data_IF_725359159235
#
_entry.id   IF_725359159235
#
_cell.length_a   1.000
_cell.length_b   1.000
_cell.length_c   1.000
_cell.angle_alpha   90.00
_cell.angle_beta   90.00
_cell.angle_gamma   90.00
#
_symmetry.space_group_name_H-M   'P 1'
#
loop_
_entity.id
_entity.type
_entity.pdbx_description
1 polymer ?
#
# COMPACT_ATOMS: atom_id res chain seq x y z
N UNK A 1 -7.81 32.37 -5.49
CA UNK A 1 -9.25 32.75 -6.64
C UNK A 1 -9.30 34.58 -7.13
N UNK A 2 -9.93 34.64 -7.99
CA UNK A 2 -9.76 36.37 -8.83
C UNK A 2 -11.19 36.41 -8.86
N UNK A 3 -11.65 37.63 -7.77
CA UNK A 3 -12.57 38.07 -7.21
C UNK A 3 -13.31 39.47 -8.40
N UNK A 4 -14.32 39.55 -9.17
CA UNK A 4 -14.58 40.97 -9.69
C UNK A 4 -15.02 41.31 -8.31
N UNK A 5 -15.04 42.57 -7.83
CA UNK A 5 -15.40 43.51 -7.02
C UNK A 5 -15.65 44.62 -7.23
N UNK A 6 -16.17 45.34 -7.67
CA UNK A 6 -16.52 46.56 -8.27
C UNK A 6 -15.18 46.82 -9.12
N UNK A 7 -14.95 48.20 -9.26
CA UNK A 7 -13.89 48.83 -10.21
C UNK A 7 -12.32 48.20 -9.88
N UNK A 8 -12.29 47.23 -8.67
CA UNK A 8 -10.70 46.52 -9.35
C UNK A 8 -10.90 44.96 -9.13
N UNK A 9 -9.88 44.28 -9.97
CA UNK A 9 -9.50 42.90 -9.85
C UNK A 9 -8.86 42.71 -8.48
N UNK A 10 -9.15 41.88 -7.76
CA UNK A 10 -8.89 41.35 -6.05
C UNK A 10 -8.54 39.94 -6.11
N UNK A 11 -7.59 39.95 -5.93
CA UNK A 11 -6.85 38.49 -5.61
C UNK A 11 -7.26 37.96 -3.77
N UNK A 12 -8.00 37.24 -3.98
CA UNK A 12 -8.20 36.71 -2.50
C UNK A 12 -7.64 35.11 -2.73
N UNK A 13 -6.82 34.99 -1.25
CA UNK A 13 -6.72 33.32 -0.52
C UNK A 13 -7.57 32.85 -0.39
N UNK A 14 -7.89 31.34 -1.14
CA UNK A 14 -8.32 30.70 -0.65
C UNK A 14 -7.62 29.16 -0.07
N UNK A 15 -8.57 28.28 1.12
CA UNK A 15 -7.60 27.22 1.21
C UNK A 15 -7.79 26.10 0.29
N UNK A 16 -6.75 25.71 -0.52
CA UNK A 16 -7.07 24.57 -1.20
C UNK A 16 -7.44 23.07 -0.60
N UNK A 17 -7.76 21.69 -0.67
CA UNK A 17 -7.83 20.96 -0.19
C UNK A 17 -7.08 20.45 0.97
N UNK A 18 -5.73 19.91 0.63
CA UNK A 18 -4.52 19.94 0.87
C UNK A 18 -4.58 20.65 2.51
N UNK A 19 -5.03 21.91 2.54
CA UNK A 19 -4.57 22.87 3.32
C UNK A 19 -5.94 22.46 4.13
N UNK A 20 -6.82 22.39 3.89
CA UNK A 20 -8.34 22.11 4.46
C UNK A 20 -8.00 20.71 5.32
N UNK A 21 -7.26 19.43 4.62
CA UNK A 21 -7.21 18.71 5.35
C UNK A 21 -6.01 18.08 6.54
N UNK A 22 -5.72 19.61 6.83
CA UNK A 22 -4.28 20.05 7.83
C UNK A 22 -4.82 18.80 9.22
N UNK A 23 -3.76 17.75 9.70
CA UNK A 23 -4.00 17.19 10.61
C UNK A 23 -4.92 15.98 10.53
N UNK A 24 -5.59 15.62 9.50
CA UNK A 24 -6.32 15.09 8.69
C UNK A 24 -5.89 14.24 7.96
N UNK A 25 -6.84 13.43 6.98
CA UNK A 25 -6.54 12.59 5.70
C UNK A 25 -6.90 13.74 4.52
N UNK A 26 -5.97 13.54 3.25
CA UNK A 26 -6.56 14.21 2.00
C UNK A 26 -7.07 12.80 1.40
N UNK A 27 -7.87 12.51 0.65
CA UNK A 27 -7.85 11.61 -0.10
C UNK A 27 -8.46 12.18 -1.70
N UNK A 28 -7.43 11.68 -2.45
CA UNK A 28 -7.04 12.53 -3.79
C UNK A 28 -7.21 11.17 -5.25
N UNK A 29 -8.12 11.78 -5.50
CA UNK A 29 -8.57 10.64 -7.27
C UNK A 29 -7.95 11.36 -8.21
N UNK A 30 -7.47 10.12 -9.09
CA UNK A 30 -7.46 10.76 -10.55
C UNK A 30 -5.69 11.23 -10.77
N UNK A 31 -5.06 11.02 -9.88
CA UNK A 31 -3.43 11.50 -9.52
C UNK A 31 -2.47 11.71 -10.76
N UNK A 32 -3.42 10.89 -11.51
CA UNK A 32 -2.27 11.15 -12.56
C UNK A 32 -2.84 11.76 -13.45
N UNK A 33 -3.82 12.78 -13.58
CA UNK A 33 -4.51 13.88 -14.33
C UNK A 33 -4.46 15.59 -13.54
N UNK A 34 -3.98 15.18 -12.88
CA UNK A 34 -3.39 16.10 -11.97
C UNK A 34 -2.52 17.54 -12.66
N UNK A 35 -2.85 18.91 -12.59
CA UNK A 35 -2.04 19.41 -13.97
C UNK A 35 -0.62 19.75 -13.06
N UNK A 36 0.41 20.38 -13.41
CA UNK A 36 1.39 20.22 -13.02
C UNK A 36 1.98 21.63 -12.06
N UNK A 37 0.99 22.36 -11.64
CA UNK A 37 1.03 23.16 -10.82
C UNK A 37 0.85 22.75 -9.41
N UNK A 38 -0.45 22.16 -9.42
CA UNK A 38 -0.99 20.83 -8.44
C UNK A 38 -0.33 20.40 -8.01
N UNK A 39 0.59 19.57 -9.03
CA UNK A 39 1.93 18.24 -8.75
C UNK A 39 2.93 19.01 -7.77
N UNK A 40 3.17 20.66 -8.02
CA UNK A 40 4.65 20.99 -7.42
C UNK A 40 4.15 21.32 -6.14
N UNK A 41 2.56 21.73 -5.42
CA UNK A 41 2.27 22.27 -4.48
C UNK A 41 1.92 21.16 -3.50
N UNK A 42 1.86 19.80 -4.59
CA UNK A 42 1.69 18.30 -3.94
C UNK A 42 3.06 18.04 -2.91
N UNK A 43 4.50 18.07 -4.18
CA UNK A 43 5.46 17.80 -3.69
C UNK A 43 6.04 18.55 -2.56
N UNK A 44 5.64 20.31 -2.52
CA UNK A 44 5.84 20.71 -0.95
C UNK A 44 5.17 20.18 0.43
N UNK A 45 3.85 20.11 -0.11
CA UNK A 45 2.65 19.13 1.23
C UNK A 45 3.46 18.73 1.85
N UNK A 46 3.69 16.76 1.01
CA UNK A 46 4.57 15.81 0.89
C UNK A 46 6.02 15.79 1.96
N UNK A 47 6.71 16.40 1.53
CA UNK A 47 8.11 16.87 1.92
C UNK A 47 7.99 17.88 2.91
N UNK A 48 7.35 19.16 3.04
CA UNK A 48 7.67 19.72 4.31
C UNK A 48 6.19 20.19 4.43
N UNK A 49 5.16 19.73 4.42
CA UNK A 49 3.94 19.80 5.69
C UNK A 49 3.30 21.44 5.33
N UNK A 50 3.73 21.77 4.18
CA UNK A 50 3.47 22.93 3.92
C UNK A 50 3.28 23.35 2.41
N UNK A 51 2.60 24.24 2.47
CA UNK A 51 2.61 25.18 0.97
C UNK A 51 2.68 26.62 0.98
N UNK A 52 3.83 26.84 0.30
CA UNK A 52 4.22 28.54 -0.14
C UNK A 52 3.59 28.66 -1.37
N UNK A 53 2.97 29.69 -0.68
CA UNK A 53 2.01 30.47 -2.36
C UNK A 53 2.93 32.08 -1.87
N UNK A 54 3.38 32.93 -3.68
CA UNK A 54 3.73 34.01 -3.82
C UNK A 54 3.08 34.38 -4.91
N UNK A 55 2.01 35.02 -5.37
CA UNK A 55 1.27 35.45 -6.43
C UNK A 55 0.75 36.38 -6.44
N UNK A 56 0.78 37.65 -6.80
CA UNK A 56 0.03 38.65 -6.96
C UNK A 56 0.54 39.54 -5.79
N UNK A 57 1.43 39.70 -5.41
CA UNK A 57 1.72 40.59 -4.15
C UNK A 57 0.99 39.69 -2.75
N UNK A 58 0.61 38.79 -2.69
CA UNK A 58 0.23 38.06 -1.51
C UNK A 58 1.41 36.69 -1.27
N UNK A 59 1.78 36.62 -0.12
CA UNK A 59 3.04 35.64 0.33
C UNK A 59 2.89 35.87 1.48
N UNK A 60 2.17 34.03 1.33
CA UNK A 60 1.81 33.33 2.93
C UNK A 60 2.14 32.01 2.89
N UNK A 61 2.62 31.35 3.79
CA UNK A 61 3.07 29.72 3.91
C UNK A 61 1.44 28.97 4.91
N UNK A 62 1.18 28.17 4.25
CA UNK A 62 -0.20 27.56 5.06
C UNK A 62 0.35 25.75 4.81
N UNK A 63 -0.23 25.57 6.17
CA UNK A 63 -0.28 24.52 6.51
C UNK A 63 -0.85 23.24 6.09
N UNK A 64 0.22 22.01 5.69
CA UNK A 64 -0.98 21.04 5.54
C UNK A 64 -0.04 19.65 5.34
N UNK A 65 -0.03 19.10 7.27
CA UNK A 65 -0.10 18.35 7.53
C UNK A 65 -0.78 17.11 7.74
N UNK A 66 -0.61 16.65 6.60
CA UNK A 66 -2.20 15.65 6.42
C UNK A 66 -1.44 14.37 5.75
N UNK A 67 -2.00 13.33 5.88
CA UNK A 67 -2.32 12.02 5.41
C UNK A 67 -2.66 11.59 4.28
N UNK A 68 -1.90 11.49 2.60
CA UNK A 68 -2.28 11.74 2.07
C UNK A 68 -3.03 10.20 1.33
N UNK A 69 -4.37 9.44 0.85
CA UNK A 69 -4.21 8.74 0.40
C UNK A 69 -4.65 8.80 -1.09
N UNK A 70 -3.78 8.77 -2.40
CA UNK A 70 -4.12 9.13 -3.32
C UNK A 70 -4.35 7.75 -4.53
N UNK A 71 -4.80 7.91 -5.52
CA UNK A 71 -5.52 6.48 -6.54
C UNK A 71 -5.46 7.06 -7.58
N UNK A 72 -4.57 6.70 -8.74
CA UNK A 72 -4.02 6.60 -9.96
C UNK A 72 -4.33 5.50 -10.78
N UNK A 73 -4.58 5.76 -11.84
CA UNK A 73 -5.35 4.67 -12.84
C UNK A 73 -4.14 4.72 -14.16
N UNK A 74 -3.74 3.65 -14.33
CA UNK A 74 -2.41 3.13 -15.45
C UNK A 74 -2.93 4.03 -17.02
N UNK A 75 -1.88 4.41 -16.94
CA UNK A 75 -1.67 5.10 -18.64
C UNK A 75 -2.76 4.56 -19.95
N UNK A 76 -2.90 3.38 -19.90
CA UNK A 76 -3.31 2.45 -21.17
C UNK A 76 -4.50 1.96 -20.85
N UNK A 77 -5.20 2.07 -18.90
CA UNK A 77 -5.89 1.82 -18.20
C UNK A 77 -6.34 0.22 -17.82
N UNK A 78 -4.91 -0.31 -17.94
CA UNK A 78 -4.61 -1.73 -17.26
C UNK A 78 -3.07 -1.49 -17.20
N UNK A 79 -2.76 -2.12 -15.72
CA UNK A 79 -1.44 -2.58 -15.84
C UNK A 79 -1.06 -3.96 -16.73
N UNK A 80 0.19 -3.30 -17.55
CA UNK A 80 1.16 -4.54 -18.00
C UNK A 80 1.97 -5.26 -16.87
N UNK A 81 2.02 -6.58 -16.72
CA UNK A 81 2.72 -7.43 -15.62
C UNK A 81 4.49 -7.19 -16.12
N UNK A 82 4.54 -6.84 -17.77
CA UNK A 82 6.11 -7.28 -17.79
C UNK A 82 6.63 -5.93 -17.98
N UNK A 83 6.04 -4.57 -17.84
CA UNK A 83 6.51 -3.45 -17.59
C UNK A 83 6.62 -2.69 -15.89
N UNK A 84 7.69 -1.74 -16.08
CA UNK A 84 7.69 -1.35 -14.22
C UNK A 84 6.29 -0.30 -14.06
N UNK A 85 6.09 -0.40 -12.65
CA UNK A 85 4.81 0.11 -12.90
C UNK A 85 5.12 1.77 -12.90
N UNK A 86 6.40 2.34 -11.99
CA UNK A 86 6.56 3.90 -12.32
C UNK A 86 6.65 4.28 -13.93
N UNK A 87 6.64 3.14 -15.04
CA UNK A 87 6.79 3.74 -16.61
C UNK A 87 5.08 3.53 -16.97
N UNK A 88 4.30 3.07 -16.00
CA UNK A 88 2.77 2.78 -16.74
C UNK A 88 1.74 3.91 -16.07
N UNK A 89 2.45 4.76 -14.57
CA UNK A 89 1.50 5.86 -14.47
C UNK A 89 2.11 7.04 -15.00
N UNK A 90 1.40 7.66 -15.04
CA UNK A 90 1.72 9.65 -15.43
C UNK A 90 2.17 10.42 -14.43
N UNK A 91 2.88 9.82 -13.50
CA UNK A 91 3.77 10.55 -12.39
C UNK A 91 5.23 10.69 -12.04
N UNK A 92 5.45 12.04 -11.53
CA UNK A 92 6.95 11.93 -11.94
C UNK A 92 7.56 10.67 -10.51
N UNK A 93 8.84 10.16 -11.13
CA UNK A 93 9.31 9.29 -10.27
C UNK A 93 9.83 10.09 -9.00
N UNK A 94 10.23 11.56 -8.95
CA UNK A 94 10.34 12.17 -7.65
C UNK A 94 9.05 12.07 -6.80
N UNK A 95 7.84 11.96 -7.43
CA UNK A 95 6.51 12.10 -6.50
C UNK A 95 6.25 10.44 -5.55
N UNK A 96 6.34 10.04 -6.94
CA UNK A 96 5.94 8.36 -6.40
C UNK A 96 7.18 7.83 -5.44
N UNK A 97 8.58 8.36 -5.01
CA UNK A 97 9.41 7.91 -4.42
C UNK A 97 9.01 8.75 -2.97
N UNK A 98 7.78 9.53 -2.55
CA UNK A 98 7.43 10.35 -1.61
C UNK A 98 6.69 9.57 -0.49
N UNK A 99 5.77 8.43 -1.94
CA UNK A 99 4.39 7.75 -0.72
C UNK A 99 5.52 6.47 -0.21
N UNK A 100 4.92 6.55 1.31
CA UNK A 100 5.96 5.43 2.11
C UNK A 100 5.33 3.96 1.54
N UNK A 101 3.66 3.83 0.86
CA UNK A 101 3.39 3.03 0.11
C UNK A 101 2.60 2.92 -1.13
N UNK A 102 2.59 1.66 -1.99
CA UNK A 102 2.24 1.87 -3.31
C UNK A 102 1.64 0.49 -3.17
N UNK A 103 0.29 0.50 -3.42
CA UNK A 103 -0.47 -0.89 -3.75
C UNK A 103 -1.43 -1.09 -4.85
N UNK A 104 -0.73 -2.17 -6.06
CA UNK A 104 -1.90 -2.04 -7.11
C UNK A 104 -2.72 -2.95 -7.05
N UNK A 105 -3.86 -2.21 -7.30
CA UNK A 105 -4.94 -3.37 -7.80
C UNK A 105 -5.04 -3.97 -9.23
N UNK A 106 -4.98 -4.73 -9.02
CA UNK A 106 -5.32 -5.54 -10.69
C UNK A 106 -6.62 -6.53 -10.66
N UNK A 107 -7.31 -6.59 -11.40
CA UNK A 107 -8.52 -7.04 -11.76
C UNK A 107 -8.43 -8.58 -12.39
N UNK A 108 -8.39 -9.89 -10.88
CA UNK A 108 -8.01 -10.95 -11.57
C UNK A 108 -9.59 -11.92 -11.48
N UNK A 109 -10.27 -11.64 -12.69
CA UNK A 109 -11.64 -12.68 -12.65
C UNK A 109 -12.14 -14.24 -12.35
N UNK A 110 -12.89 -14.20 -10.84
CA UNK A 110 -12.63 -15.35 -10.12
C UNK A 110 -14.05 -15.77 -9.72
N UNK A 111 -14.61 -16.59 -10.57
CA UNK A 111 -15.77 -16.54 -10.63
C UNK A 111 -16.49 -16.97 -8.89
N UNK A 112 -15.54 -17.77 -8.12
CA UNK A 112 -16.10 -17.89 -6.68
C UNK A 112 -16.33 -16.57 -6.01
N UNK A 113 -14.98 -15.88 -5.99
CA UNK A 113 -15.02 -14.67 -5.27
C UNK A 113 -15.68 -13.61 -5.90
N UNK A 114 -16.16 -13.39 -7.29
CA UNK A 114 -16.98 -12.82 -7.53
C UNK A 114 -18.54 -12.86 -7.60
N UNK A 115 -18.65 -13.86 -7.44
CA UNK A 115 -20.20 -14.66 -7.34
C UNK A 115 -20.31 -13.99 -5.57
N UNK A 116 -19.37 -13.89 -4.40
CA UNK A 116 -19.81 -13.70 -2.64
C UNK A 116 -19.24 -11.99 -3.12
N UNK A 117 -18.64 -11.59 -4.13
CA UNK A 117 -18.74 -9.84 -3.81
C UNK A 117 -20.22 -9.77 -4.21
N UNK A 118 -20.65 -10.07 -5.23
CA UNK A 118 -21.76 -9.92 -6.18
C UNK A 118 -22.74 -10.24 -5.22
N UNK A 119 -23.31 -11.19 -4.64
CA UNK A 119 -24.06 -11.66 -3.51
C UNK A 119 -23.95 -10.19 -1.85
N UNK A 120 -23.14 -9.78 -1.45
CA UNK A 120 -22.56 -9.08 -0.56
C UNK A 120 -22.89 -7.81 -1.22
N UNK A 121 -22.73 -7.01 -2.28
CA UNK A 121 -23.08 -5.62 -2.85
C UNK A 121 -24.76 -5.86 -2.88
N UNK A 122 -25.01 -6.81 -3.30
CA UNK A 122 -27.06 -6.92 -3.63
C UNK A 122 -27.61 -6.71 -2.48
N UNK A 123 -27.08 -7.73 -1.41
CA UNK A 123 -27.61 -7.54 -0.18
C UNK A 123 -27.64 -6.30 0.76
N UNK A 124 -26.31 -5.55 0.65
CA UNK A 124 -26.03 -4.29 0.86
C UNK A 124 -26.69 -3.05 0.36
N UNK A 125 -27.27 -3.50 -1.06
CA UNK A 125 -28.31 -2.63 -1.59
C UNK A 125 -29.55 -2.79 -1.21
N UNK A 126 -29.92 -4.17 -1.05
CA UNK A 126 -31.09 -4.44 -0.53
C UNK A 126 -31.54 -4.08 0.88
N UNK A 127 -30.65 -3.79 1.98
CA UNK A 127 -30.42 -3.35 3.26
C UNK A 127 -31.08 -1.56 3.23
N UNK A 128 -30.24 -1.51 1.74
CA UNK A 128 -30.49 0.48 2.24
C UNK A 128 -31.69 0.95 1.37
N UNK A 129 -32.40 -0.06 0.24
CA UNK A 129 -33.99 0.11 0.59
C UNK A 129 -34.57 0.07 1.33
N UNK A 130 -34.49 -1.24 2.27
CA UNK A 130 -35.32 -1.18 3.50
C UNK A 130 -35.02 -0.08 4.56
N UNK A 131 -34.32 0.66 4.77
CA UNK A 131 -33.97 1.86 5.47
C UNK A 131 -34.44 2.88 5.11
N UNK A 132 -34.50 3.03 3.71
CA UNK A 132 -35.13 3.97 3.10
C UNK A 132 -36.59 4.10 2.74
N UNK A 133 -37.04 2.66 2.70
CA UNK A 133 -38.71 2.69 2.39
C UNK A 133 -39.23 2.83 3.99
N UNK A 134 -38.82 2.07 4.94
CA UNK A 134 -38.57 2.84 6.21
C UNK A 134 -38.90 4.06 6.52
N UNK A 135 -38.06 5.15 6.49
CA UNK A 135 -37.60 6.25 6.66
C UNK A 135 -38.60 7.14 5.95
N UNK A 136 -39.32 6.86 5.00
CA UNK A 136 -40.08 7.64 4.16
C UNK A 136 -41.71 7.25 3.93
N UNK A 137 -42.07 5.83 4.20
CA UNK A 137 -43.05 5.83 3.97
C UNK A 137 -43.51 5.35 5.31
N UNK A 138 -44.54 6.16 6.23
CA UNK A 138 -45.24 5.95 7.06
C UNK A 138 -46.34 4.44 7.19
N UNK A 139 -46.34 3.81 5.64
CA UNK A 139 -47.42 2.72 5.91
C UNK A 139 -46.33 1.75 5.48
N UNK A 140 -45.13 1.55 5.54
CA UNK A 140 -44.05 0.30 4.96
C UNK A 140 -44.62 -0.99 5.48
N UNK A 141 -44.70 -2.22 4.71
CA UNK A 141 -45.45 -3.10 4.43
C UNK A 141 -44.05 -4.21 5.85
N UNK A 142 -43.01 -3.68 5.69
CA UNK A 142 -41.67 -4.28 6.44
C UNK A 142 -41.63 -4.32 7.78
N UNK A 143 -41.16 -5.07 8.74
CA UNK A 143 -41.61 -5.33 9.91
C UNK A 143 -40.43 -4.87 10.16
N UNK A 144 -40.28 -4.16 11.77
CA UNK A 144 -38.92 -3.54 12.20
C UNK A 144 -37.64 -4.75 12.30
N UNK A 145 -38.47 -5.76 12.74
CA UNK A 145 -37.26 -6.82 12.88
C UNK A 145 -36.59 -7.50 10.82
N UNK A 146 -37.56 -7.24 10.30
CA UNK A 146 -37.32 -7.64 8.94
C UNK A 146 -36.29 -6.72 8.37
N UNK A 147 -36.27 -5.75 8.75
CA UNK A 147 -35.07 -4.73 8.08
C UNK A 147 -33.69 -4.85 9.41
N UNK A 148 -33.87 -4.94 11.01
CA UNK A 148 -32.48 -5.20 11.56
C UNK A 148 -31.60 -6.46 11.20
N UNK A 149 -32.40 -7.36 10.67
CA UNK A 149 -32.24 -8.87 10.68
C UNK A 149 -31.20 -8.53 8.70
N UNK A 150 -31.54 -7.90 8.36
CA UNK A 150 -31.15 -7.71 7.06
C UNK A 150 -30.11 -6.62 6.93
N UNK A 151 -30.40 -5.86 7.82
CA UNK A 151 -29.23 -4.90 7.84
C UNK A 151 -27.96 -5.62 9.12
N UNK A 152 -28.23 -6.66 10.36
CA UNK A 152 -27.40 -7.38 10.40
C UNK A 152 -26.45 -7.96 9.86
N UNK A 153 -27.10 -8.30 8.83
CA UNK A 153 -26.09 -9.37 8.28
C UNK A 153 -24.82 -8.65 7.36
N UNK A 154 -24.91 -7.28 6.90
CA UNK A 154 -24.32 -6.72 6.13
C UNK A 154 -23.80 -5.46 6.64
N UNK A 155 -23.60 -5.43 8.58
CA UNK A 155 -22.83 -4.57 9.35
C UNK A 155 -21.65 -4.80 9.48
N UNK A 156 -21.30 -3.60 9.28
CA UNK A 156 -19.75 -3.85 9.79
C UNK A 156 -19.08 -4.90 11.49
N UNK A 157 -18.50 -5.64 11.37
CA UNK A 157 -17.64 -5.75 12.86
C UNK A 157 -17.53 -4.64 13.68
N UNK A 158 -17.28 -3.76 13.10
CA UNK A 158 -16.84 -2.45 14.72
C UNK A 158 -17.76 -1.21 13.84
N UNK A 159 -18.24 -0.94 15.01
CA UNK A 159 -19.18 0.37 15.06
C UNK A 159 -18.36 1.42 14.47
N UNK A 160 -18.71 2.41 13.66
CA UNK A 160 -18.02 3.63 13.22
C UNK A 160 -17.95 4.37 13.96
N UNK A 161 -18.98 4.25 15.21
CA UNK A 161 -18.54 5.51 15.80
C UNK A 161 -17.92 5.10 17.00
N UNK A 162 -17.86 3.95 17.55
CA UNK A 162 -16.32 3.05 18.21
C UNK A 162 -15.71 3.64 17.85
N UNK A 163 -15.60 2.88 16.50
CA UNK A 163 -13.75 2.97 15.78
C UNK A 163 -13.41 4.65 15.48
N UNK A 164 -14.23 5.53 15.41
CA UNK A 164 -13.93 6.82 15.56
C UNK A 164 -13.07 7.24 17.19
N UNK A 165 -14.10 7.12 17.95
CA UNK A 165 -13.71 7.12 19.24
C UNK A 165 -12.06 6.22 19.52
N UNK A 166 -12.38 5.24 19.25
CA UNK A 166 -10.90 4.52 19.16
C UNK A 166 -9.65 5.07 18.92
N UNK A 167 -9.69 5.58 17.70
CA UNK A 167 -8.85 6.67 16.51
C UNK A 167 -8.73 7.59 17.89
N UNK A 168 -9.52 8.38 17.79
CA UNK A 168 -9.27 9.75 18.88
C UNK A 168 -8.69 9.88 19.97
N UNK A 169 -8.74 8.49 20.60
CA UNK A 169 -8.35 8.16 21.73
C UNK A 169 -6.45 8.04 21.64
N UNK A 170 -6.50 7.19 20.43
CA UNK A 170 -5.11 6.24 20.52
C UNK A 170 -4.57 7.60 19.99
N UNK A 171 -5.24 8.29 19.14
CA UNK A 171 -4.30 9.97 18.76
C UNK A 171 -3.66 10.88 19.92
N UNK A 172 -4.31 11.03 21.19
CA UNK A 172 -4.54 11.86 21.75
C UNK A 172 -3.86 10.87 23.01
N UNK A 173 -3.77 9.80 23.27
CA UNK A 173 -3.17 9.45 24.88
C UNK A 173 -1.75 8.45 24.13
N UNK A 174 -1.36 7.85 23.22
CA UNK A 174 -0.77 7.29 22.79
C UNK A 174 0.68 7.89 22.01
N UNK A 175 1.53 7.96 22.77
CA UNK A 175 3.27 8.44 21.69
C UNK A 175 4.03 7.70 22.24
N UNK A 176 3.86 6.53 21.09
CA UNK A 176 5.16 5.26 21.06
C UNK A 176 6.69 5.80 21.39
N UNK A 177 7.19 4.99 21.78
CA UNK A 177 8.59 5.19 21.50
C UNK A 177 9.58 3.77 21.37
N UNK A 178 10.38 4.26 19.94
CA UNK A 178 10.92 2.82 20.26
C UNK A 178 11.80 1.99 20.85
N UNK A 179 11.86 0.45 21.40
CA UNK A 179 12.58 -0.42 21.78
C UNK A 179 13.97 -0.42 21.11
N UNK A 180 15.24 -0.72 21.66
CA UNK A 180 16.55 -1.24 20.94
C UNK A 180 16.42 -2.29 19.68
N UNK A 181 15.80 -3.18 20.12
CA UNK A 181 15.30 -4.27 19.00
C UNK A 181 14.71 -3.87 18.67
N UNK A 182 13.52 -3.06 17.96
CA UNK A 182 12.62 -2.37 17.27
C UNK A 182 13.20 -1.33 15.78
N UNK A 183 14.24 -1.10 16.96
CA UNK A 183 15.30 -0.37 15.96
C UNK A 183 16.20 -1.05 15.49
N UNK A 184 16.85 -2.39 15.64
CA UNK A 184 17.59 -3.11 15.46
C UNK A 184 17.12 -3.77 13.98
N UNK A 185 15.58 -4.15 14.00
CA UNK A 185 14.91 -4.57 13.29
C UNK A 185 14.31 -3.59 11.79
N UNK A 186 14.20 -2.60 12.06
CA UNK A 186 13.67 -1.54 11.02
C UNK A 186 15.20 -1.07 10.85
N UNK A 187 16.49 -0.99 10.96
CA UNK A 187 17.88 -0.60 10.61
C UNK A 187 18.26 -1.97 9.66
N UNK A 188 17.70 -2.89 10.04
CA UNK A 188 18.76 -4.37 9.25
C UNK A 188 17.92 -4.16 8.50
N UNK A 189 16.66 -4.33 8.15
CA UNK A 189 15.82 -4.57 6.41
C UNK A 189 16.28 -3.47 6.04
N UNK A 190 16.28 -2.05 6.36
CA UNK A 190 16.82 -0.78 5.54
C UNK A 190 18.04 -0.87 5.25
N UNK A 191 19.15 -1.18 6.01
CA UNK A 191 20.46 -1.37 5.02
C UNK A 191 20.22 -2.98 4.40
N UNK A 192 19.64 -3.91 4.54
CA UNK A 192 19.41 -4.94 3.48
C UNK A 192 18.92 -4.75 2.29
N UNK A 193 17.82 -4.03 1.70
CA UNK A 193 17.42 -3.14 1.04
C UNK A 193 18.01 -2.51 0.51
N UNK A 194 18.73 -1.54 1.27
CA UNK A 194 19.60 -0.16 0.36
C UNK A 194 20.52 -1.31 -0.13
N UNK A 195 21.30 -1.96 0.17
CA UNK A 195 22.47 -2.48 -0.36
C UNK A 195 22.11 -3.32 -1.63
N UNK A 196 20.84 -3.82 -1.85
CA UNK A 196 20.53 -4.89 -2.67
C UNK A 196 19.56 -3.94 -4.02
N UNK A 197 19.42 -2.93 -3.50
CA UNK A 197 18.91 -1.93 -4.55
C UNK A 197 19.65 -0.35 -4.67
N UNK A 198 21.21 -0.70 -4.40
CA UNK A 198 21.91 0.08 -5.16
C UNK A 198 22.27 0.31 -6.33
N UNK A 199 22.07 -0.04 -7.34
CA UNK A 199 21.87 -0.23 -8.85
C UNK A 199 20.96 0.98 -9.48
N UNK A 200 21.58 2.17 -10.45
CA UNK A 200 20.86 3.15 -10.69
C UNK A 200 19.70 2.80 -11.57
N UNK A 201 19.47 1.58 -12.27
CA UNK A 201 18.13 1.08 -12.63
C UNK A 201 17.36 0.13 -12.08
N UNK A 202 17.21 0.83 -10.47
CA UNK A 202 16.30 0.34 -9.36
C UNK A 202 14.60 0.74 -9.76
N UNK A 203 13.61 0.29 -9.71
CA UNK A 203 12.30 0.99 -10.35
C UNK A 203 11.70 2.03 -9.20
N UNK A 204 12.42 2.08 -7.83
CA UNK A 204 12.19 2.52 -7.17
C UNK A 204 13.31 3.04 -5.92
N UNK A 205 13.87 4.69 -5.90
CA UNK A 205 15.08 4.33 -5.04
C UNK A 205 15.00 4.46 -3.40
N UNK A 206 15.21 3.43 -3.25
CA UNK A 206 15.59 3.15 -1.77
C UNK A 206 16.32 4.56 -0.93
N UNK A 207 15.73 5.41 -0.26
CA UNK A 207 15.88 6.81 0.20
C UNK A 207 15.87 6.46 1.84
N UNK A 208 16.59 7.44 2.82
CA UNK A 208 15.96 7.83 3.76
C UNK A 208 14.37 8.11 4.41
N UNK A 209 13.75 8.44 3.48
CA UNK A 209 12.18 8.02 3.51
C UNK A 209 11.23 6.89 3.74
N UNK A 210 12.20 6.16 3.13
CA UNK A 210 11.52 4.52 3.46
C UNK A 210 11.56 4.18 4.69
N UNK A 211 13.36 4.30 5.11
CA UNK A 211 13.32 4.41 7.03
C UNK A 211 12.42 4.98 7.78
N UNK A 212 12.15 6.33 7.04
CA UNK A 212 11.00 6.70 7.83
C UNK A 212 9.51 6.45 7.62
N UNK A 213 9.29 6.24 6.72
CA UNK A 213 8.10 4.85 6.45
C UNK A 213 7.89 3.83 7.66
N UNK A 214 8.91 2.99 7.38
CA UNK A 214 9.02 2.06 8.55
C UNK A 214 8.65 2.32 9.75
N UNK A 215 9.33 3.51 10.43
CA UNK A 215 9.26 4.12 11.36
C UNK A 215 7.97 4.91 11.86
N UNK A 216 7.18 5.17 10.77
CA UNK A 216 5.82 5.63 11.03
C UNK A 216 4.50 4.49 11.35
N UNK A 217 5.08 3.81 10.37
CA UNK A 217 4.16 2.11 10.47
C UNK A 217 4.20 1.81 11.76
N UNK A 218 5.55 1.50 12.14
CA UNK A 218 5.94 0.92 13.24
C UNK A 218 4.79 1.58 14.52
N UNK A 219 5.16 2.72 14.44
CA UNK A 219 4.42 3.94 15.51
C UNK A 219 3.49 3.81 15.38
N UNK A 220 2.24 3.58 14.19
CA UNK A 220 0.67 3.61 14.04
C UNK A 220 0.49 2.20 14.56
N UNK A 221 1.25 0.98 13.94
CA UNK A 221 1.01 -0.54 15.02
C UNK A 221 1.16 -0.43 16.30
N UNK A 222 1.43 0.03 16.81
CA UNK A 222 2.07 0.13 18.61
C UNK A 222 0.76 0.70 18.93
N UNK A 223 0.21 2.45 18.08
CA UNK A 223 -0.94 3.29 18.48
C UNK A 223 -2.22 2.35 18.47
N UNK A 224 -2.32 1.05 17.23
CA UNK A 224 -3.16 0.36 17.16
C UNK A 224 -3.96 -0.67 18.25
N UNK A 225 -2.33 -0.84 19.30
CA UNK A 225 -2.29 -2.02 20.30
C UNK A 225 -2.93 -0.76 21.91
N UNK A 226 -3.09 0.33 21.61
CA UNK A 226 -3.11 1.64 22.73
C UNK A 226 -1.66 1.42 23.60
N UNK A 227 -0.46 0.65 22.48
CA UNK A 227 0.79 1.41 23.41
C UNK A 227 1.61 2.48 23.46
N UNK A 228 2.34 2.62 24.40
CA UNK A 228 3.48 3.52 23.95
C UNK A 228 4.69 3.27 23.91
N UNK A 229 5.13 1.66 23.91
CA UNK A 229 6.15 1.01 23.58
C UNK A 229 6.07 0.66 21.95
N UNK A 230 6.62 0.71 20.94
CA UNK A 230 6.85 -0.02 19.94
C UNK A 230 8.25 -1.17 20.08
N UNK A 231 7.49 -2.33 19.95
CA UNK A 231 8.08 -3.47 20.13
C UNK A 231 8.38 -4.29 18.97
N UNK A 232 9.33 -4.90 19.12
CA UNK A 232 10.32 -6.26 17.48
C UNK A 232 9.22 -6.35 16.81
N UNK A 233 7.75 -6.56 17.20
CA UNK A 233 6.68 -7.35 16.36
C UNK A 233 6.06 -6.67 15.67
N UNK A 234 5.86 -4.97 16.21
CA UNK A 234 5.75 -3.49 15.47
C UNK A 234 6.24 -3.52 14.31
N UNK A 235 7.46 -3.64 14.46
CA UNK A 235 8.69 -3.04 13.60
C UNK A 235 8.67 -4.49 12.28
N UNK A 236 8.29 -5.34 12.79
CA UNK A 236 8.21 -6.51 11.66
C UNK A 236 6.82 -6.51 11.09
N UNK A 237 6.02 -6.19 11.67
CA UNK A 237 4.69 -6.39 11.05
C UNK A 237 4.69 -5.09 10.05
N UNK A 238 5.52 -3.76 10.32
CA UNK A 238 6.35 -2.52 9.42
C UNK A 238 6.94 -3.49 8.17
N UNK A 239 7.78 -3.94 8.57
CA UNK A 239 8.92 -4.65 7.74
C UNK A 239 7.64 -5.37 6.32
N UNK A 240 7.02 -6.28 6.73
CA UNK A 240 5.92 -7.43 6.14
C UNK A 240 5.30 -6.53 5.49
N UNK A 241 4.78 -5.38 5.65
CA UNK A 241 3.88 -4.54 4.89
C UNK A 241 4.80 -4.02 4.00
N UNK A 242 5.89 -3.36 4.11
CA UNK A 242 6.41 -2.74 2.85
C UNK A 242 7.25 -3.54 1.80
N UNK A 243 7.70 -5.00 2.62
CA UNK A 243 7.75 -6.15 1.32
C UNK A 243 6.94 -6.21 0.79
N UNK A 244 5.33 -6.67 1.13
CA UNK A 244 4.56 -6.97 0.26
C UNK A 244 4.57 -5.84 -0.56
N UNK A 245 4.40 -4.65 -0.35
CA UNK A 245 4.20 -3.28 -1.37
C UNK A 245 5.15 -3.75 -1.97
N UNK A 246 6.79 -4.25 -1.88
CA UNK A 246 7.23 -3.62 -2.42
C UNK A 246 7.50 -5.04 -3.55
N UNK A 247 6.91 -6.28 -3.57
CA UNK A 247 6.59 -7.05 -4.34
C UNK A 247 5.92 -6.93 -5.59
N UNK A 248 4.47 -6.06 -4.91
CA UNK A 248 3.46 -5.78 -5.56
C UNK A 248 3.56 -4.80 -6.76
N UNK A 249 4.55 -4.46 -7.07
CA UNK A 249 5.05 -3.62 -7.55
C UNK A 249 6.32 -3.78 -8.69
N UNK A 250 6.32 -4.94 -8.20
CA UNK A 250 7.56 -6.02 -8.64
C UNK A 250 8.78 -5.94 -8.89
N UNK A 251 8.90 -5.64 -7.60
CA UNK A 251 10.52 -5.54 -7.15
C UNK A 251 10.52 -6.86 -6.24
N UNK A 252 12.02 -7.72 -6.65
CA UNK A 252 11.89 -8.89 -6.53
C UNK A 252 13.15 -8.13 -4.50
N UNK A 253 12.37 -9.27 -3.61
CA UNK A 253 12.85 -8.78 -2.33
C UNK A 253 14.30 -9.49 -2.34
N UNK A 254 14.46 -10.01 -2.94
CA UNK A 254 15.81 -11.16 -2.75
C UNK A 254 17.14 -10.04 -3.65
N UNK A 255 16.83 -9.47 -5.08
CA UNK A 255 17.71 -8.26 -5.87
C UNK A 255 17.63 -7.40 -5.72
N UNK A 256 16.40 -6.56 -5.24
CA UNK A 256 15.83 -5.59 -5.50
C UNK A 256 15.89 -4.95 -6.65
N UNK A 257 15.72 -5.78 -7.80
CA UNK A 257 15.66 -5.11 -9.09
C UNK A 257 14.01 -5.63 -9.41
N UNK A 258 13.59 -4.80 -10.35
CA UNK A 258 11.99 -5.18 -10.87
C UNK A 258 12.45 -6.49 -11.86
N UNK A 259 11.17 -7.71 -11.30
CA UNK A 259 11.42 -8.68 -11.76
C UNK A 259 9.51 -8.61 -12.02
N UNK A 260 9.15 -8.76 -13.32
CA UNK A 260 7.78 -9.12 -13.57
C UNK A 260 7.23 -10.36 -13.32
N UNK A 261 8.11 -11.49 -13.24
CA UNK A 261 7.19 -12.62 -12.73
C UNK A 261 6.70 -12.48 -11.14
N UNK A 262 7.21 -11.56 -10.27
CA UNK A 262 6.78 -11.08 -8.96
C UNK A 262 5.71 -10.66 -8.78
N UNK A 263 5.02 -9.90 -9.83
CA UNK A 263 3.71 -9.10 -9.93
C UNK A 263 2.76 -10.49 -10.09
N UNK A 264 3.00 -11.52 -10.99
CA UNK A 264 2.03 -12.25 -11.70
C UNK A 264 1.81 -13.77 -10.59
N UNK A 265 2.96 -14.01 -10.10
CA UNK A 265 3.29 -15.50 -8.67
C UNK A 265 3.60 -15.25 -7.87
N UNK A 266 4.05 -13.65 -7.33
CA UNK A 266 4.30 -13.93 -5.98
C UNK A 266 5.57 -14.21 -5.96
N UNK A 267 6.60 -14.74 -7.14
CA UNK A 267 7.98 -15.49 -6.88
C UNK A 267 8.93 -14.72 -8.21
N UNK A 268 10.00 -14.39 -8.09
CA UNK A 268 11.11 -13.94 -8.77
C UNK A 268 11.21 -14.98 -10.34
N UNK A 269 11.35 -14.44 -11.43
CA UNK A 269 12.22 -15.34 -12.09
C UNK A 269 13.08 -16.04 -12.05
N UNK A 270 14.06 -15.85 -10.95
CA UNK A 270 15.10 -16.43 -10.46
C UNK A 270 14.15 -17.34 -9.46
N UNK A 271 14.28 -17.33 -8.81
CA UNK A 271 13.24 -18.12 -8.08
C UNK A 271 12.06 -19.56 -8.77
N UNK A 272 11.71 -18.80 -9.84
CA UNK A 272 10.91 -19.94 -10.90
C UNK A 272 11.99 -20.82 -11.42
N UNK A 273 13.06 -20.25 -12.06
CA UNK A 273 14.08 -20.71 -12.35
C UNK A 273 15.22 -21.96 -11.43
N UNK A 274 14.96 -21.41 -11.07
CA UNK A 274 15.47 -22.28 -9.39
C UNK A 274 14.56 -23.36 -9.50
N UNK A 275 13.35 -23.41 -8.58
CA UNK A 275 12.27 -24.11 -8.75
C UNK A 275 12.40 -24.96 -9.96
N UNK A 276 12.50 -24.64 -11.27
CA UNK A 276 12.33 -25.42 -12.36
C UNK A 276 13.79 -26.40 -12.38
N UNK A 277 14.94 -25.76 -11.77
CA UNK A 277 15.72 -26.34 -11.85
C UNK A 277 16.30 -27.54 -11.19
N UNK A 278 14.79 -27.32 -10.12
CA UNK A 278 15.50 -28.56 -8.71
C UNK A 278 14.31 -29.54 -9.07
N UNK A 279 13.25 -29.13 -9.69
CA UNK A 279 11.97 -30.28 -10.28
C UNK A 279 12.46 -30.85 -11.60
N UNK A 280 13.57 -30.48 -12.51
CA UNK A 280 14.53 -31.39 -13.41
C UNK A 280 15.40 -32.02 -12.73
N UNK A 281 16.49 -31.62 -11.79
CA UNK A 281 17.05 -32.63 -10.84
C UNK A 281 16.38 -33.75 -9.92
N UNK A 282 15.43 -33.39 -9.56
CA UNK A 282 14.60 -34.33 -8.50
C UNK A 282 14.21 -35.48 -10.00
N UNK A 283 14.13 -35.21 -11.30
CA UNK A 283 13.35 -36.02 -12.57
C UNK A 283 14.59 -37.18 -12.62
N UNK A 284 15.62 -36.19 -12.75
CA UNK A 284 16.91 -36.93 -13.37
C UNK A 284 17.34 -38.08 -12.41
N UNK A 285 17.12 -37.94 -10.77
CA UNK A 285 17.46 -38.36 -9.78
C UNK A 285 16.64 -39.82 -9.39
N UNK A 286 15.23 -39.46 -9.73
CA UNK A 286 14.48 -40.38 -9.77
C UNK A 286 14.40 -41.16 -10.42
N UNK A 287 15.06 -41.61 -11.70
CA UNK A 287 15.54 -42.11 -13.16
C UNK A 287 16.42 -42.79 -12.60
N UNK A 288 17.41 -42.49 -11.91
CA UNK A 288 18.42 -43.40 -11.06
C UNK A 288 18.17 -44.68 -9.53
N UNK A 289 17.35 -43.74 -9.27
CA UNK A 289 17.00 -43.99 -8.01
C UNK A 289 15.30 -44.57 -7.77
N UNK A 290 15.21 -46.17 -7.97
CA UNK A 290 13.69 -46.99 -7.33
C UNK A 290 13.01 -46.05 -6.10
N UNK A 291 13.74 -45.61 -5.37
CA UNK A 291 12.50 -45.30 -3.94
C UNK A 291 12.43 -43.53 -4.16
N UNK A 292 12.71 -42.85 -5.21
CA UNK A 292 12.52 -41.51 -5.41
C UNK A 292 14.13 -40.74 -5.55
N UNK A 293 14.39 -39.40 -5.24
CA UNK A 293 15.31 -38.32 -4.80
C UNK A 293 15.54 -38.42 -3.67
N UNK A 294 16.89 -39.12 -3.01
CA UNK A 294 17.52 -38.52 -1.92
C UNK A 294 17.39 -37.02 -1.40
N UNK A 295 17.15 -36.29 -0.83
CA UNK A 295 17.49 -34.63 -0.83
C UNK A 295 18.58 -34.71 -0.58
N UNK A 296 19.69 -35.23 -0.30
CA UNK A 296 20.77 -34.92 -0.29
C UNK A 296 21.79 -34.82 -1.29
N UNK A 297 21.03 -36.13 -2.16
CA UNK A 297 21.62 -36.05 -3.63
C UNK A 297 21.22 -34.89 -4.28
N UNK A 298 19.95 -34.57 -4.20
CA UNK A 298 19.56 -33.22 -5.12
C UNK A 298 20.20 -32.18 -4.73
N UNK A 299 20.64 -31.71 -3.27
CA UNK A 299 21.34 -30.62 -2.78
C UNK A 299 22.78 -30.66 -3.43
N UNK A 300 23.52 -31.66 -3.68
CA UNK A 300 24.56 -32.00 -3.88
C UNK A 300 25.13 -31.60 -5.52
N UNK A 301 24.18 -32.29 -6.07
CA UNK A 301 23.73 -31.79 -7.36
C UNK A 301 23.08 -30.10 -7.46
N UNK A 302 22.98 -29.72 -6.96
CA UNK A 302 22.33 -28.60 -6.68
C UNK A 302 23.15 -27.54 -6.23
N UNK A 303 24.23 -27.74 -5.69
CA UNK A 303 25.38 -27.41 -5.36
C UNK A 303 26.57 -27.40 -6.44
N UNK A 304 26.86 -28.75 -7.08
CA UNK A 304 27.23 -28.54 -8.63
C UNK A 304 26.89 -27.42 -9.91
N UNK A 305 25.68 -27.24 -9.39
CA UNK A 305 24.94 -26.25 -11.11
C UNK A 305 25.15 -25.33 -10.65
N UNK A 306 25.71 -24.53 -9.33
CA UNK A 306 26.01 -23.11 -8.85
C UNK A 306 24.83 -22.77 -8.03
N UNK A 307 23.88 -23.82 -7.57
CA UNK A 307 22.59 -22.92 -7.03
C UNK A 307 23.23 -22.79 -5.14
N UNK A 308 22.73 -22.25 -4.82
CA UNK A 308 22.93 -22.31 -3.01
C UNK A 308 21.79 -23.42 -2.06
N UNK A 309 22.99 -23.84 -1.77
CA UNK A 309 22.23 -25.19 -0.80
C UNK A 309 20.70 -24.94 -0.18
N UNK A 310 21.18 -23.73 0.58
CA UNK A 310 20.48 -23.24 1.78
C UNK A 310 19.01 -22.52 1.13
N UNK A 311 18.69 -22.23 -0.05
CA UNK A 311 17.94 -21.96 -1.06
C UNK A 311 17.38 -22.73 -1.60
N UNK A 312 18.09 -23.97 -2.26
CA UNK A 312 17.49 -24.90 -2.46
C UNK A 312 16.89 -26.16 -1.57
N UNK A 313 17.00 -26.24 -0.34
CA UNK A 313 16.65 -26.34 0.64
C UNK A 313 14.99 -26.13 0.69
N UNK A 314 15.69 -24.57 1.06
CA UNK A 314 14.18 -23.59 1.33
C UNK A 314 12.93 -24.21 0.08
N UNK A 315 13.42 -24.71 -0.93
CA UNK A 315 12.25 -24.85 -2.23
C UNK A 315 12.04 -26.37 -2.53
N UNK A 316 12.09 -27.01 -1.78
CA UNK A 316 12.05 -28.72 -1.61
C UNK A 316 10.98 -29.21 -0.71
#
# INVERSE_FOLDING_TARGET
>A
VQDDFGDGQQWTLEAGALVLADKGIAAVDELDKMASDDRSAMHEALEQQKISISKAGINATLKSRCSLLGAANPKYGRFDQYEPIGEQIDLEPALISRFDLIFTVTDQPDPEHDGKLADHILKTNYAGELNTQRDRIATSEFTQQQVDDVTEEVAPEIDAELLRKYVAHAKRSCFPTMTDEAKATIREFYVDLRSKGADEDAPIPVTARKLEALVRLAEASARVRLSDTVEAEDAERSVDIVRSCLQDIGVDPETGQFDADVVETGTSKTQRDRIKNIKGLISEIEEEFEEGAPIEEVLDRADEIGMDAAKAEDEI
#
